data_IF_756477151610
#
_entry.id   IF_756477151610
#
_cell.length_a   1.000
_cell.length_b   1.000
_cell.length_c   1.000
_cell.angle_alpha   90.00
_cell.angle_beta   90.00
_cell.angle_gamma   90.00
#
_symmetry.space_group_name_H-M   'P 1'
#
loop_
_entity.id
_entity.type
_entity.pdbx_description
1 polymer ?
#
# COMPACT_ATOMS: atom_id res chain seq x y z
N UNK A 1 -35.13 8.15 -6.51
CA UNK A 1 -34.45 8.88 -5.36
C UNK A 1 -33.56 7.33 -5.39
N UNK A 2 -32.18 7.59 -5.37
CA UNK A 2 -30.82 6.98 -5.03
C UNK A 2 -30.62 7.20 -3.51
N UNK A 3 -30.51 6.53 -2.32
CA UNK A 3 -29.31 5.59 -2.63
C UNK A 3 -29.31 4.49 -1.00
N UNK A 4 -29.44 3.32 -1.49
CA UNK A 4 -29.36 2.41 -0.25
C UNK A 4 -28.27 1.72 -0.27
N UNK A 5 -27.74 1.81 1.14
CA UNK A 5 -26.48 0.54 1.62
C UNK A 5 -25.62 1.05 2.60
N UNK A 6 -25.76 1.11 4.29
CA UNK A 6 -25.15 0.69 5.01
C UNK A 6 -25.47 -0.71 5.43
N UNK A 7 -24.53 -1.71 4.87
CA UNK A 7 -24.83 -2.78 5.49
C UNK A 7 -23.46 -3.09 6.14
N UNK A 8 -23.75 -2.48 7.72
CA UNK A 8 -22.74 -2.72 8.82
C UNK A 8 -22.71 -3.77 9.52
N UNK A 9 -22.63 -5.14 9.02
CA UNK A 9 -22.80 -5.94 9.76
C UNK A 9 -20.96 -5.69 10.58
N UNK A 10 -21.23 -5.70 11.93
CA UNK A 10 -20.27 -5.64 13.05
C UNK A 10 -18.87 -6.32 12.80
N UNK A 11 -18.29 -6.08 11.97
CA UNK A 11 -16.71 -6.66 11.91
C UNK A 11 -16.00 -5.13 12.25
N UNK A 12 -14.76 -5.83 13.21
CA UNK A 12 -14.06 -4.37 13.63
C UNK A 12 -13.77 -3.89 12.45
N UNK A 13 -13.72 -1.89 12.84
CA UNK A 13 -13.33 -1.21 11.60
C UNK A 13 -12.05 -1.65 10.42
N UNK A 14 -11.69 -1.90 9.70
CA UNK A 14 -10.22 -1.91 9.12
C UNK A 14 -9.39 -1.21 9.29
N UNK A 15 -7.78 -1.03 8.26
CA UNK A 15 -7.13 -0.09 8.81
C UNK A 15 -7.45 0.40 7.85
N UNK A 16 -7.94 0.79 6.56
CA UNK A 16 -8.35 1.23 5.61
C UNK A 16 -9.80 2.21 6.15
N UNK A 17 -10.57 1.99 6.64
CA UNK A 17 -11.88 2.82 7.38
C UNK A 17 -11.42 3.97 8.23
N UNK A 18 -10.17 3.07 9.55
CA UNK A 18 -9.54 4.11 10.50
C UNK A 18 -8.86 5.19 9.79
N UNK A 19 -8.15 4.88 8.76
CA UNK A 19 -6.87 5.62 7.70
C UNK A 19 -8.26 6.97 7.70
N UNK A 20 -9.10 6.46 6.48
CA UNK A 20 -10.16 7.55 6.28
C UNK A 20 -10.48 8.68 6.91
N UNK A 21 -11.23 7.63 8.37
CA UNK A 21 -11.80 8.26 9.78
C UNK A 21 -11.05 9.22 10.13
N UNK A 22 -9.65 9.05 10.40
CA UNK A 22 -8.72 9.86 11.12
C UNK A 22 -8.23 11.34 9.87
N UNK A 23 -8.00 11.02 8.71
CA UNK A 23 -8.27 11.68 7.64
C UNK A 23 -8.88 12.66 7.52
N UNK A 24 -10.30 12.19 7.54
CA UNK A 24 -11.36 13.03 7.70
C UNK A 24 -11.52 13.97 9.04
N UNK A 25 -11.25 13.36 10.07
CA UNK A 25 -11.37 14.11 11.42
C UNK A 25 -10.38 15.56 11.48
N UNK A 26 -8.70 15.34 10.49
CA UNK A 26 -8.00 16.36 10.57
C UNK A 26 -8.19 16.79 9.84
N UNK A 27 -9.29 17.07 8.87
CA UNK A 27 -9.27 17.89 7.32
C UNK A 27 -8.27 17.55 6.56
N UNK A 28 -7.46 16.25 6.40
CA UNK A 28 -6.11 15.57 5.48
C UNK A 28 -7.45 15.14 4.40
N UNK A 29 -6.49 15.57 2.95
CA UNK A 29 -7.16 14.85 2.08
C UNK A 29 -6.88 13.21 1.97
N UNK A 30 -8.54 12.30 1.67
CA UNK A 30 -8.88 11.40 1.50
C UNK A 30 -7.93 10.39 0.93
N UNK A 31 -7.46 9.05 1.97
CA UNK A 31 -6.27 8.31 1.90
C UNK A 31 -6.28 7.56 -0.23
N UNK A 32 -5.87 7.95 -0.96
CA UNK A 32 -5.76 7.64 -2.15
C UNK A 32 -4.97 6.05 -1.76
N UNK A 33 -5.05 4.60 -2.17
CA UNK A 33 -4.40 3.53 -2.52
C UNK A 33 -4.45 3.21 -3.87
N UNK A 34 -2.87 2.76 -4.12
CA UNK A 34 -2.43 2.60 -5.28
C UNK A 34 -2.16 1.32 -5.51
N UNK A 35 -2.68 -0.03 -5.86
CA UNK A 35 -2.07 -1.15 -5.75
C UNK A 35 -0.72 -1.09 -6.89
N UNK A 36 0.18 -2.12 -6.67
CA UNK A 36 1.42 -1.44 -7.49
C UNK A 36 1.57 -3.44 -7.79
N UNK A 37 2.08 -4.13 -8.53
CA UNK A 37 2.03 -5.51 -9.12
C UNK A 37 3.79 -5.54 -9.93
N UNK A 38 4.40 -6.44 -9.61
CA UNK A 38 5.58 -6.53 -9.48
C UNK A 38 5.76 -7.89 -10.16
N UNK A 39 6.21 -7.99 -11.69
CA UNK A 39 6.43 -9.64 -12.42
C UNK A 39 7.54 -10.48 -11.93
N UNK A 40 7.84 -11.15 -11.31
CA UNK A 40 9.55 -11.65 -11.04
C UNK A 40 9.07 -13.37 -11.83
N UNK A 41 9.44 -13.40 -13.00
CA UNK A 41 9.42 -14.65 -13.76
C UNK A 41 8.36 -16.12 -13.59
N UNK A 42 7.76 -15.46 -12.80
CA UNK A 42 6.51 -16.64 -12.84
C UNK A 42 5.54 -16.10 -12.17
N UNK A 43 5.74 -15.12 -10.63
CA UNK A 43 4.83 -15.26 -10.08
C UNK A 43 4.62 -13.51 -10.07
N UNK A 44 4.00 -12.69 -9.41
CA UNK A 44 3.44 -11.17 -9.62
C UNK A 44 3.16 -10.92 -7.92
N UNK A 45 4.34 -10.07 -7.51
CA UNK A 45 4.09 -9.66 -6.35
C UNK A 45 3.05 -8.90 -6.03
N UNK A 46 1.98 -8.24 -5.33
CA UNK A 46 1.73 -7.28 -4.95
C UNK A 46 1.70 -6.59 -3.90
N UNK A 47 1.87 -5.25 -4.15
CA UNK A 47 1.81 -4.25 -3.16
C UNK A 47 0.93 -3.25 -3.03
N UNK A 48 0.67 -2.21 -1.71
CA UNK A 48 -0.24 -0.69 -1.85
C UNK A 48 0.58 0.19 -1.46
N UNK A 49 0.22 1.22 -1.93
CA UNK A 49 0.58 2.40 -1.90
C UNK A 49 -0.09 3.51 -1.58
N UNK A 50 -0.41 3.58 -0.02
CA UNK A 50 -1.14 5.00 0.00
C UNK A 50 -0.85 6.26 -0.48
N UNK A 51 -1.19 7.66 -0.67
CA UNK A 51 -1.43 8.70 -0.69
C UNK A 51 -2.14 9.49 0.15
N UNK A 52 -1.32 10.08 0.88
CA UNK A 52 -1.86 11.24 2.22
C UNK A 52 -1.66 12.61 2.18
N UNK A 53 -1.94 13.73 1.48
CA UNK A 53 -1.97 15.18 1.58
C UNK A 53 -0.33 15.18 0.90
N UNK A 54 -0.23 14.38 -0.29
CA UNK A 54 1.25 14.63 -1.07
C UNK A 54 2.08 13.86 -0.46
N UNK A 55 1.91 13.14 0.14
CA UNK A 55 3.25 12.07 1.09
C UNK A 55 2.00 10.86 0.44
N UNK A 56 3.41 10.02 -0.06
CA UNK A 56 3.54 8.56 -0.21
C UNK A 56 3.24 7.53 1.18
N UNK A 57 3.19 6.55 1.24
CA UNK A 57 3.56 5.88 1.79
C UNK A 57 2.55 3.97 1.67
N UNK A 58 3.92 3.23 1.43
CA UNK A 58 3.64 1.78 0.81
C UNK A 58 3.51 0.71 2.02
N UNK A 59 2.87 -0.58 1.71
CA UNK A 59 3.10 -1.42 2.29
C UNK A 59 4.81 -1.70 2.40
N UNK A 60 4.86 -2.38 3.73
CA UNK A 60 5.98 -3.00 3.83
C UNK A 60 6.05 -4.26 3.36
N UNK A 61 6.28 -4.85 3.01
CA UNK A 61 5.93 -6.11 2.32
C UNK A 61 5.54 -6.48 1.25
N UNK A 62 5.80 -7.04 0.07
CA UNK A 62 4.85 -7.97 -1.37
C UNK A 62 4.27 -9.33 -0.98
N UNK A 63 3.17 -9.26 -1.18
CA UNK A 63 2.70 -9.95 -1.01
C UNK A 63 2.06 -11.02 -1.97
N UNK A 64 0.94 -11.99 -2.33
CA UNK A 64 0.76 -12.63 -3.47
C UNK A 64 -0.32 -12.27 -3.95
N UNK A 65 -1.14 -12.23 -5.49
CA UNK A 65 -2.08 -11.96 -5.74
C UNK A 65 -3.27 -12.23 -4.89
N UNK A 66 -3.12 -13.47 -4.20
CA UNK A 66 -4.11 -13.63 -3.30
C UNK A 66 -4.22 -12.64 -1.96
N UNK A 67 -3.27 -12.45 -1.67
CA UNK A 67 -3.58 -11.36 -0.60
C UNK A 67 -3.45 -9.91 -0.71
N UNK A 68 -3.77 -9.13 -1.68
CA UNK A 68 -3.90 -7.87 -1.96
C UNK A 68 -4.15 -7.14 -1.24
N UNK A 69 -5.34 -7.56 -0.28
CA UNK A 69 -6.46 -6.70 1.05
C UNK A 69 -5.14 -6.95 1.88
N UNK A 70 -4.65 -7.55 2.09
CA UNK A 70 -3.64 -7.78 3.31
C UNK A 70 -2.23 -6.87 3.03
N UNK A 71 -2.34 -6.35 1.64
CA UNK A 71 -1.03 -5.30 1.23
C UNK A 71 -1.98 -3.95 1.41
N UNK A 72 -3.32 -3.64 1.41
CA UNK A 72 -4.15 -2.79 2.11
C UNK A 72 -3.89 -2.24 3.06
N UNK A 73 -4.66 -3.29 3.95
CA UNK A 73 -4.47 -3.19 5.37
C UNK A 73 -3.23 -2.75 5.69
N UNK A 74 -1.97 -3.19 5.23
CA UNK A 74 -0.82 -2.93 5.67
C UNK A 74 -0.03 -1.89 5.46
N UNK A 75 -0.67 -1.05 4.31
CA UNK A 75 -0.57 -0.15 4.00
C UNK A 75 -1.04 1.42 4.51
N UNK A 76 -2.12 0.78 5.10
CA UNK A 76 -3.04 1.95 5.75
C UNK A 76 -2.48 1.64 7.34
N UNK A 77 -2.00 1.04 7.81
CA UNK A 77 -1.63 0.79 9.27
C UNK A 77 -0.44 1.67 9.16
N UNK A 78 0.24 1.43 8.64
CA UNK A 78 1.54 2.49 8.09
C UNK A 78 1.23 3.27 7.91
N UNK A 79 0.23 3.61 7.17
CA UNK A 79 0.18 5.18 6.95
C UNK A 79 -0.71 5.90 8.08
N UNK A 80 -1.54 4.93 8.47
CA UNK A 80 -2.19 6.07 10.18
C UNK A 80 -1.26 5.66 11.11
N UNK A 81 -0.26 4.92 11.05
CA UNK A 81 0.95 5.30 12.30
C UNK A 81 1.70 6.57 11.89
N UNK A 82 2.19 6.52 10.64
CA UNK A 82 3.05 7.98 10.61
C UNK A 82 2.27 8.86 10.69
N UNK A 83 0.96 9.27 10.46
CA UNK A 83 0.40 10.28 10.74
C UNK A 83 0.23 10.40 12.21
N UNK A 84 0.09 9.82 12.93
CA UNK A 84 0.00 9.48 14.36
C UNK A 84 1.12 10.06 14.92
N UNK A 85 2.51 9.31 14.37
CA UNK A 85 3.62 9.55 15.08
C UNK A 85 3.74 11.01 14.52
N UNK A 86 3.60 11.19 13.26
CA UNK A 86 4.20 12.79 12.71
C UNK A 86 5.30 12.14 12.01
N UNK A 87 6.06 11.01 11.86
CA UNK A 87 7.04 10.56 11.47
C UNK A 87 6.97 9.79 10.03
N UNK A 88 6.85 10.38 9.06
CA UNK A 88 6.65 9.96 7.30
C UNK A 88 8.10 9.28 6.85
N UNK A 89 7.86 8.38 7.67
CA UNK A 89 9.49 7.49 7.15
C UNK A 89 8.73 6.36 6.14
N UNK A 90 8.61 7.38 4.99
CA UNK A 90 8.26 6.37 3.81
C UNK A 90 9.69 5.59 3.70
N UNK A 91 8.95 3.87 3.23
CA UNK A 91 9.42 3.42 3.15
C UNK A 91 10.04 2.90 1.57
N UNK A 92 11.08 3.83 1.14
CA UNK A 92 12.02 3.71 -0.25
C UNK A 92 11.73 2.71 -0.26
N UNK A 93 10.54 1.92 -1.24
CA UNK A 93 10.88 0.77 -1.69
C UNK A 93 12.27 0.66 -2.60
N UNK A 94 13.10 0.14 -2.15
CA UNK A 94 14.28 -0.59 -2.59
C UNK A 94 13.89 -1.23 -3.15
N UNK A 95 13.17 -1.48 -4.44
CA UNK A 95 13.74 -1.67 -6.03
C UNK A 95 14.63 -0.88 -6.44
N UNK A 96 15.72 -1.11 -6.10
CA UNK A 96 16.67 -0.30 -6.85
C UNK A 96 17.17 -2.03 -7.72
N UNK A 97 16.82 -1.93 -8.72
CA UNK A 97 17.41 -2.55 -9.70
C UNK A 97 18.26 -3.57 -9.65
N UNK A 98 17.80 -4.87 -9.74
CA UNK A 98 18.12 -5.88 -10.50
C UNK A 98 17.75 -5.78 -12.05
N UNK A 99 18.57 -4.67 -12.98
CA UNK A 99 18.53 -4.64 -13.86
C UNK A 99 19.48 -6.20 -14.69
N UNK A 100 18.51 -6.71 -15.19
CA UNK A 100 19.32 -8.33 -16.41
C UNK A 100 20.48 -7.93 -16.26
N UNK A 101 21.46 -8.41 -16.23
CA UNK A 101 22.63 -9.14 -16.84
C UNK A 101 22.58 -9.81 -17.57
N UNK A 102 22.25 -9.75 -19.46
CA UNK A 102 22.49 -10.34 -20.70
C UNK A 102 24.13 -10.94 -20.80
N UNK A 103 24.09 -12.60 -20.76
CA UNK A 103 25.30 -12.98 -20.74
C UNK A 103 26.41 -11.98 -22.05
N UNK A 104 27.63 -12.46 -21.28
CA UNK A 104 28.90 -12.51 -22.32
C UNK A 104 29.82 -13.38 -22.07
N UNK A 105 30.64 -14.08 -22.40
CA UNK A 105 31.13 -15.28 -23.02
C UNK A 105 32.64 -15.18 -22.02
N UNK A 106 33.20 -16.96 -22.04
CA UNK A 106 34.47 -16.91 -21.61
C UNK A 106 35.64 -16.24 -22.21
N UNK A 107 36.44 -15.93 -21.42
CA UNK A 107 37.71 -15.94 -22.35
C UNK A 107 38.77 -16.16 -20.66
N UNK A 108 39.31 -16.99 -20.50
CA UNK A 108 41.00 -18.10 -20.92
C UNK A 108 40.77 -19.66 -20.57
#
# INVERSE_FOLDING_TARGET
MPSPQSNNGGSRPSWQDRLNEHCRSNKLTAPVFNIVSDRRGGRTAWSSTVTISGQNIAARYWYDGQYINNAREDAAEVALQALIRGQCSSPVFQGQLYSQQPNYLPNI
#
